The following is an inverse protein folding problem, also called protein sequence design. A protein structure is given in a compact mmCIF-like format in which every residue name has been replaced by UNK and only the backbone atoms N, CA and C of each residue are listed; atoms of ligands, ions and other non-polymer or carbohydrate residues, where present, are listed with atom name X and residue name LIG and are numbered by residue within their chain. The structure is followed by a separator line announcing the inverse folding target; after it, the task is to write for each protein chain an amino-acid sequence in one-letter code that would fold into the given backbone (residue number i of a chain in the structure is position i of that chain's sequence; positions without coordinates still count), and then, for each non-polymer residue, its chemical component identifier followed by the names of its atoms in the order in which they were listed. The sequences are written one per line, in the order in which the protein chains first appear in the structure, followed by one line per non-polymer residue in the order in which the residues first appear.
data_IF_384374005085
#
_entry.id   IF_384374005085
#
_cell.length_a   1.000
_cell.length_b   1.000
_cell.length_c   1.000
_cell.angle_alpha   90.00
_cell.angle_beta   90.00
_cell.angle_gamma   90.00
#
_symmetry.space_group_name_H-M   'P 1'
#
loop_
_entity.id
_entity.type
_entity.pdbx_description
1 polymer ?
#
# COMPACT_ATOMS: atom_id res chain seq x y z
N UNK A 1 -33.34 -11.27 37.70
CA UNK A 1 -32.55 -12.69 38.41
C UNK A 1 -33.48 -13.18 38.85
N UNK A 2 -34.00 -14.57 38.38
CA UNK A 2 -34.49 -15.37 38.63
C UNK A 2 -33.74 -16.88 39.36
N UNK A 3 -35.01 -17.13 40.18
CA UNK A 3 -33.83 -18.51 41.24
C UNK A 3 -33.08 -19.64 40.12
N UNK A 4 -33.99 -19.81 38.87
CA UNK A 4 -33.41 -21.27 37.75
C UNK A 4 -31.45 -20.42 37.01
N UNK A 5 -31.51 -18.98 37.39
CA UNK A 5 -29.99 -18.70 36.46
C UNK A 5 -29.24 -18.82 37.74
N UNK A 6 -29.45 -19.11 38.66
CA UNK A 6 -28.28 -19.47 39.93
C UNK A 6 -28.08 -21.04 39.95
N UNK A 7 -29.29 -21.71 39.63
CA UNK A 7 -29.08 -23.17 39.78
C UNK A 7 -28.79 -23.33 38.06
N UNK A 8 -28.65 -22.92 36.87
CA UNK A 8 -27.60 -23.29 35.86
C UNK A 8 -26.22 -22.36 35.74
N UNK A 9 -25.79 -21.73 36.90
CA UNK A 9 -24.60 -21.28 36.92
C UNK A 9 -23.65 -22.24 37.93
N UNK A 10 -24.61 -22.91 39.04
CA UNK A 10 -23.88 -24.13 39.92
C UNK A 10 -23.97 -25.70 39.42
N UNK A 11 -24.22 -25.61 38.21
CA UNK A 11 -24.38 -27.14 37.25
C UNK A 11 -23.38 -26.72 36.61
N UNK A 12 -23.52 -25.52 36.04
CA UNK A 12 -21.47 -25.54 34.67
C UNK A 12 -20.39 -25.43 36.07
N UNK A 13 -20.63 -24.93 36.73
CA UNK A 13 -19.05 -24.63 37.53
C UNK A 13 -19.05 -25.81 38.38
N UNK A 14 -19.79 -26.39 38.42
CA UNK A 14 -19.55 -27.91 38.79
C UNK A 14 -18.73 -29.30 37.69
N UNK A 15 -19.01 -28.94 36.44
CA UNK A 15 -18.68 -29.91 34.73
C UNK A 15 -17.53 -29.66 34.67
N UNK A 16 -16.71 -28.59 34.91
CA UNK A 16 -15.77 -28.15 34.22
C UNK A 16 -14.37 -28.08 35.09
N UNK A 17 -13.54 -28.83 34.82
CA UNK A 17 -12.14 -29.36 35.74
C UNK A 17 -11.53 -27.95 35.41
N UNK A 18 -10.96 -27.71 36.57
CA UNK A 18 -9.90 -26.25 36.37
C UNK A 18 -8.91 -26.40 35.32
N UNK A 19 -8.71 -25.58 34.21
CA UNK A 19 -8.18 -25.63 32.94
C UNK A 19 -6.78 -25.73 33.38
N UNK A 20 -5.31 -25.91 32.91
CA UNK A 20 -4.28 -25.47 32.73
C UNK A 20 -3.69 -24.24 33.02
N UNK A 21 -3.02 -23.37 33.72
CA UNK A 21 -2.91 -22.69 33.75
C UNK A 21 -1.90 -22.18 32.30
N UNK A 22 -2.81 -21.32 31.26
CA UNK A 22 -2.06 -20.69 30.08
C UNK A 22 -0.05 -20.29 30.32
N UNK A 23 0.31 -21.23 29.07
CA UNK A 23 1.43 -20.90 29.95
C UNK A 23 2.07 -19.51 29.18
N UNK A 24 2.64 -18.85 30.01
CA UNK A 24 3.41 -16.95 30.40
C UNK A 24 4.55 -17.29 29.31
N UNK A 25 3.56 -16.68 28.15
CA UNK A 25 3.77 -15.99 26.39
C UNK A 25 4.66 -14.97 26.47
N UNK A 26 4.38 -14.25 27.47
CA UNK A 26 5.01 -12.93 27.69
C UNK A 26 6.19 -12.87 28.79
N UNK A 27 6.61 -14.04 29.52
CA UNK A 27 8.31 -14.31 29.71
C UNK A 27 8.88 -14.71 28.49
N UNK A 28 7.96 -15.69 27.52
CA UNK A 28 9.02 -16.35 26.77
C UNK A 28 9.79 -15.37 25.87
N UNK A 29 8.40 -14.48 25.62
CA UNK A 29 8.84 -13.13 24.59
C UNK A 29 9.50 -12.40 24.96
N UNK A 30 10.03 -11.88 26.34
CA UNK A 30 10.76 -11.29 26.79
C UNK A 30 12.28 -11.35 26.83
N UNK A 31 12.16 -13.03 27.11
CA UNK A 31 13.86 -13.81 26.63
C UNK A 31 14.49 -13.77 24.93
N UNK A 32 13.36 -14.12 24.44
CA UNK A 32 14.13 -13.67 23.02
C UNK A 32 14.24 -12.55 22.62
N UNK A 33 13.94 -11.34 23.17
CA UNK A 33 14.20 -9.72 22.63
C UNK A 33 15.54 -9.72 23.41
N UNK A 34 15.40 -10.02 24.61
CA UNK A 34 16.81 -9.70 25.53
C UNK A 34 18.12 -10.82 24.29
N UNK A 35 17.76 -11.73 24.32
CA UNK A 35 18.84 -12.90 23.48
C UNK A 35 19.39 -11.77 22.05
N UNK A 36 17.67 -11.25 21.21
CA UNK A 36 18.27 -10.17 20.03
C UNK A 36 19.09 -8.85 20.14
N UNK A 37 18.56 -8.39 21.13
CA UNK A 37 19.38 -6.94 21.38
C UNK A 37 20.83 -7.40 21.54
N UNK A 38 20.97 -8.65 22.83
CA UNK A 38 23.06 -9.11 23.29
C UNK A 38 23.26 -8.90 21.59
N UNK A 39 22.72 -9.37 20.53
CA UNK A 39 23.67 -10.18 19.34
C UNK A 39 23.91 -8.36 18.52
N UNK A 40 22.80 -7.69 18.68
CA UNK A 40 22.59 -6.42 17.92
C UNK A 40 23.88 -5.75 18.89
N UNK A 41 24.07 -5.51 19.83
CA UNK A 41 25.55 -4.98 20.67
C UNK A 41 26.59 -5.12 20.15
N UNK A 42 26.63 -6.47 20.09
CA UNK A 42 28.28 -7.19 19.65
C UNK A 42 28.60 -6.97 18.15
N UNK A 43 27.69 -6.66 17.79
CA UNK A 43 28.26 -6.71 15.78
C UNK A 43 28.56 -5.09 16.03
N UNK A 44 27.86 -4.00 16.56
CA UNK A 44 28.28 -2.45 16.08
C UNK A 44 29.72 -2.14 16.37
N UNK A 45 30.45 -2.96 17.39
CA UNK A 45 31.90 -2.64 17.82
C UNK A 45 32.95 -2.98 16.83
N UNK A 46 32.44 -4.29 15.78
CA UNK A 46 33.28 -4.26 14.69
C UNK A 46 33.53 -3.52 13.67
N UNK A 47 32.58 -2.46 13.46
CA UNK A 47 32.42 -1.75 11.97
C UNK A 47 32.80 -0.23 12.58
N UNK A 48 33.61 0.43 13.55
CA UNK A 48 33.99 1.72 14.07
C UNK A 48 35.25 1.59 13.74
N UNK A 49 36.04 0.21 13.66
CA UNK A 49 37.75 0.75 13.49
C UNK A 49 38.12 -0.05 12.27
N UNK A 50 37.42 0.06 10.65
CA UNK A 50 38.32 0.35 9.69
C UNK A 50 38.41 1.57 8.77
N UNK A 51 37.82 2.30 9.89
CA UNK A 51 37.50 4.13 8.58
C UNK A 51 38.44 5.04 8.76
N UNK A 52 39.42 4.52 9.90
CA UNK A 52 40.73 5.49 10.21
C UNK A 52 42.04 5.14 9.70
N UNK A 53 41.63 4.32 8.84
CA UNK A 53 43.54 3.75 7.87
C UNK A 53 43.79 4.33 6.52
N UNK A 54 43.00 5.00 5.69
CA UNK A 54 43.22 5.67 4.07
C UNK A 54 43.60 6.93 3.75
N UNK A 55 44.25 7.51 4.35
CA UNK A 55 45.10 8.98 4.17
C UNK A 55 46.40 8.42 4.26
N UNK A 56 46.89 9.49 2.84
CA UNK A 56 48.02 9.83 2.58
C UNK A 56 48.73 8.77 1.90
N UNK A 57 48.74 9.74 0.46
CA UNK A 57 50.04 9.63 -0.54
C UNK A 57 49.51 8.82 -1.93
N UNK A 58 49.55 9.49 -2.90
CA UNK A 58 50.83 9.24 -4.44
C UNK A 58 50.68 10.77 -5.08
N UNK A 59 51.72 10.64 -5.59
CA UNK A 59 52.33 12.44 -6.53
C UNK A 59 51.94 11.89 -7.97
N UNK A 60 51.33 13.06 -8.27
CA UNK A 60 51.14 13.49 -9.50
C UNK A 60 52.74 13.27 -10.50
N UNK A 61 52.71 12.45 -11.73
CA UNK A 61 53.42 12.76 -12.62
C UNK A 61 52.97 12.06 -14.28
N UNK A 62 53.04 13.50 -14.86
CA UNK A 62 53.73 13.26 -16.45
C UNK A 62 53.02 12.86 -17.25
N UNK A 63 52.95 13.57 -18.24
CA UNK A 63 52.02 13.60 -19.36
C UNK A 63 52.60 12.70 -20.64
N UNK A 64 52.27 11.84 -21.29
CA UNK A 64 52.50 10.97 -23.00
C UNK A 64 51.17 10.78 -23.81
N UNK A 65 51.10 11.61 -24.92
CA UNK A 65 50.10 10.85 -25.85
C UNK A 65 49.97 9.71 -26.69
N UNK A 66 49.27 9.35 -25.99
CA UNK A 66 48.68 7.71 -26.88
C UNK A 66 47.23 7.64 -26.87
N UNK A 67 47.07 7.71 -28.57
CA UNK A 67 45.79 7.53 -28.82
C UNK A 67 45.69 6.05 -29.23
N UNK A 68 44.91 5.39 -27.99
CA UNK A 68 44.32 4.35 -28.13
C UNK A 68 42.62 4.52 -28.17
N UNK A 69 41.81 4.68 -29.18
CA UNK A 69 41.03 4.77 -29.61
C UNK A 69 40.17 3.36 -28.29
N UNK A 70 40.10 4.11 -26.92
CA UNK A 70 38.99 3.09 -26.48
C UNK A 70 37.17 2.92 -26.89
N UNK A 71 37.27 2.18 -28.06
CA UNK A 71 35.95 2.12 -28.27
C UNK A 71 35.16 2.30 -27.36
N UNK A 72 33.87 3.52 -27.23
CA UNK A 72 33.29 3.62 -26.09
C UNK A 72 32.41 1.95 -25.91
N UNK A 73 32.38 1.03 -24.91
CA UNK A 73 31.73 -0.40 -25.12
C UNK A 73 30.39 0.00 -25.14
N UNK A 74 29.61 0.12 -26.63
CA UNK A 74 28.20 0.12 -27.13
C UNK A 74 27.19 -0.67 -26.44
N UNK A 75 27.51 -0.27 -25.13
CA UNK A 75 26.38 -1.73 -24.04
C UNK A 75 24.76 -1.89 -25.26
N UNK A 76 25.09 -2.89 -25.70
CA UNK A 76 23.25 -3.11 -26.65
C UNK A 76 22.48 -2.53 -26.05
N UNK A 77 21.73 -1.70 -26.50
CA UNK A 77 20.19 -1.08 -25.39
C UNK A 77 19.52 -2.22 -25.34
N UNK A 78 18.10 -2.25 -24.01
CA UNK A 78 17.28 -3.41 -23.71
C UNK A 78 17.23 -4.06 -25.41
N UNK A 79 17.19 -4.81 -25.39
CA UNK A 79 16.43 -5.95 -25.82
C UNK A 79 14.69 -6.32 -25.50
N UNK A 80 13.67 -5.84 -26.34
CA UNK A 80 12.83 -6.15 -26.48
C UNK A 80 11.74 -4.99 -26.08
N UNK A 81 10.76 -4.58 -25.87
CA UNK A 81 9.69 -3.91 -25.34
C UNK A 81 9.17 -4.36 -24.08
N UNK A 82 9.07 -4.14 -22.95
CA UNK A 82 8.81 -4.03 -21.54
C UNK A 82 7.41 -4.35 -21.09
N UNK A 83 6.29 -4.39 -22.19
CA UNK A 83 5.04 -4.19 -22.38
C UNK A 83 4.18 -5.07 -21.72
N UNK A 84 3.01 -4.00 -20.65
CA UNK A 84 2.38 -4.65 -19.93
C UNK A 84 1.52 -5.82 -20.85
N UNK A 85 0.57 -6.67 -20.11
CA UNK A 85 -0.13 -7.63 -20.65
C UNK A 85 -1.48 -6.83 -20.15
N UNK A 86 -2.50 -6.62 -21.17
CA UNK A 86 -4.02 -5.82 -20.78
C UNK A 86 -5.06 -7.25 -20.56
N UNK A 87 -4.79 -8.39 -21.03
CA UNK A 87 -5.78 -9.16 -20.93
C UNK A 87 -4.52 -10.48 -20.39
N UNK A 88 -5.38 -11.97 -20.04
CA UNK A 88 -4.77 -12.94 -19.87
C UNK A 88 -4.31 -13.98 -21.23
N UNK A 89 -4.25 -13.96 -22.15
CA UNK A 89 -3.53 -13.74 -23.47
C UNK A 89 -1.90 -13.72 -23.38
N UNK A 90 -1.76 -15.41 -23.08
CA UNK A 90 -0.14 -15.42 -23.09
C UNK A 90 -0.26 -15.70 -21.41
N UNK A 91 -0.77 -15.76 -20.25
CA UNK A 91 -0.50 -16.40 -18.89
C UNK A 91 -0.48 -18.00 -19.52
N UNK A 92 1.05 -17.98 -18.92
CA UNK A 92 0.79 -19.85 -18.24
C UNK A 92 -0.27 -20.64 -18.03
N UNK A 93 -0.20 -21.88 -18.63
CA UNK A 93 -1.45 -22.90 -17.83
C UNK A 93 -0.64 -23.72 -16.47
N UNK A 94 -1.10 -22.97 -15.73
CA UNK A 94 -0.48 -23.89 -14.33
C UNK A 94 -0.62 -25.29 -14.08
N UNK A 95 -0.84 -25.92 -14.55
CA UNK A 95 -0.30 -27.09 -14.58
C UNK A 95 0.68 -27.75 -15.32
N UNK A 96 1.08 -26.66 -16.75
CA UNK A 96 2.56 -27.23 -17.95
C UNK A 96 3.65 -26.53 -16.87
N UNK A 97 3.54 -25.76 -15.62
CA UNK A 97 4.78 -25.17 -14.81
C UNK A 97 5.17 -26.53 -14.15
N UNK A 98 6.88 -26.04 -14.28
CA UNK A 98 7.81 -27.13 -13.50
C UNK A 98 7.44 -26.16 -12.07
N UNK A 99 7.22 -26.45 -10.69
CA UNK A 99 7.46 -26.63 -9.52
C UNK A 99 7.99 -27.00 -8.85
N UNK A 100 9.06 -26.68 -7.67
CA UNK A 100 9.79 -27.54 -6.82
C UNK A 100 11.24 -27.79 -7.02
N UNK A 101 11.70 -27.04 -7.94
CA UNK A 101 12.99 -27.11 -8.11
C UNK A 101 13.99 -26.09 -7.87
N UNK A 102 14.91 -25.86 -7.63
CA UNK A 102 16.15 -25.40 -7.28
C UNK A 102 16.47 -23.84 -8.08
N UNK A 103 15.37 -24.12 -9.07
CA UNK A 103 15.61 -23.44 -10.25
C UNK A 103 15.66 -21.75 -10.04
N UNK A 104 15.92 -20.77 -10.21
CA UNK A 104 15.81 -19.32 -10.01
C UNK A 104 14.00 -19.23 -11.15
N UNK A 105 13.26 -18.21 -10.14
CA UNK A 105 11.75 -17.93 -11.13
C UNK A 105 12.23 -16.84 -12.04
N UNK A 106 13.25 -16.11 -12.16
CA UNK A 106 13.76 -14.94 -12.88
C UNK A 106 15.40 -15.24 -13.10
N UNK A 107 15.98 -14.60 -13.38
CA UNK A 107 17.22 -14.34 -14.30
C UNK A 107 18.10 -13.45 -12.88
N UNK A 108 19.36 -13.21 -12.59
CA UNK A 108 19.45 -11.89 -12.14
C UNK A 108 19.93 -10.80 -13.23
N UNK A 109 20.48 -9.73 -12.44
CA UNK A 109 20.47 -8.56 -13.71
C UNK A 109 19.49 -7.58 -14.13
N UNK A 110 18.12 -7.78 -13.75
CA UNK A 110 16.90 -6.85 -14.40
C UNK A 110 17.68 -5.38 -13.80
N UNK A 111 16.94 -4.50 -15.05
CA UNK A 111 17.58 -3.40 -14.59
C UNK A 111 16.41 -2.15 -14.26
N UNK A 112 15.01 -2.94 -14.70
CA UNK A 112 13.68 -2.65 -14.48
C UNK A 112 12.68 -3.66 -14.43
N UNK A 113 11.32 -3.03 -13.23
CA UNK A 113 10.44 -4.14 -13.12
C UNK A 113 9.55 -2.82 -13.61
N UNK A 114 8.27 -3.54 -14.29
CA UNK A 114 7.14 -2.76 -14.41
C UNK A 114 5.93 -4.22 -13.81
N UNK A 115 5.31 -3.45 -12.44
CA UNK A 115 4.33 -3.65 -12.20
C UNK A 115 3.17 -3.56 -13.00
N UNK A 116 2.18 -4.80 -13.55
CA UNK A 116 0.97 -4.46 -14.15
C UNK A 116 0.06 -4.72 -13.30
N UNK A 117 -1.59 -4.73 -13.59
CA UNK A 117 -2.53 -5.16 -12.80
C UNK A 117 -3.67 -5.74 -14.26
N UNK A 118 -3.82 -7.21 -14.29
CA UNK A 118 -4.70 -7.36 -15.79
C UNK A 118 -6.01 -8.32 -14.87
N UNK A 119 -6.93 -7.99 -15.49
CA UNK A 119 -8.37 -8.03 -15.51
C UNK A 119 -8.97 -9.49 -15.45
N UNK A 120 -9.33 -9.74 -14.34
CA UNK A 120 -9.87 -11.08 -14.32
C UNK A 120 -11.17 -11.51 -14.25
N UNK A 121 -12.28 -10.98 -15.64
CA UNK A 121 -13.43 -11.08 -14.98
C UNK A 121 -14.36 -10.10 -14.31
N UNK A 122 -15.05 -9.32 -14.53
CA UNK A 122 -16.56 -8.69 -13.68
C UNK A 122 -15.41 -7.35 -12.26
N UNK A 123 -14.27 -7.19 -12.94
CA UNK A 123 -13.18 -6.34 -11.85
C UNK A 123 -13.99 -5.32 -12.03
N UNK A 124 -12.86 -4.18 -11.41
CA UNK A 124 -12.86 -2.45 -11.26
C UNK A 124 -13.21 -2.32 -12.55
N UNK A 125 -14.19 -0.94 -12.46
CA UNK A 125 -14.15 -0.27 -13.20
C UNK A 125 -12.78 0.19 -14.27
N UNK A 126 -13.07 1.02 -15.25
CA UNK A 126 -12.03 0.98 -15.81
C UNK A 126 -10.81 2.65 -15.33
N UNK A 127 -11.61 3.24 -14.67
CA UNK A 127 -11.47 4.40 -14.10
C UNK A 127 -10.68 4.27 -12.71
N UNK A 128 -10.79 3.02 -11.76
CA UNK A 128 -10.38 3.22 -10.92
C UNK A 128 -9.11 1.73 -11.23
N UNK A 129 -8.75 1.64 -12.19
CA UNK A 129 -7.63 0.79 -12.67
C UNK A 129 -5.87 2.03 -12.30
N UNK A 130 -4.98 1.23 -11.61
CA UNK A 130 -3.83 1.00 -11.47
C UNK A 130 -3.49 1.20 -12.89
N UNK A 131 -2.26 2.57 -13.19
CA UNK A 131 -1.45 2.02 -14.56
C UNK A 131 -0.72 1.05 -14.19
N UNK A 132 0.20 1.38 -15.09
CA UNK A 132 1.84 0.02 -15.09
C UNK A 132 2.59 0.94 -14.36
N UNK A 133 3.02 0.69 -13.07
CA UNK A 133 4.07 1.16 -12.04
C UNK A 133 5.79 0.34 -12.19
N UNK A 134 6.00 1.52 -12.65
CA UNK A 134 7.52 1.15 -13.20
C UNK A 134 8.80 1.66 -12.33
N UNK A 135 9.64 0.20 -11.63
CA UNK A 135 10.99 0.61 -10.84
C UNK A 135 11.98 0.21 -11.60
N UNK A 136 13.00 1.05 -11.09
CA UNK A 136 14.59 1.14 -11.83
C UNK A 136 15.55 1.34 -10.71
N UNK A 137 14.74 1.24 -9.51
CA UNK A 137 15.57 1.35 -8.27
C UNK A 137 15.52 0.06 -7.31
N UNK A 138 16.59 -0.45 -6.75
CA UNK A 138 16.75 -1.85 -5.93
C UNK A 138 15.72 -2.95 -6.75
N UNK A 139 15.63 -3.01 -7.71
CA UNK A 139 15.51 -3.94 -8.57
C UNK A 139 16.04 -4.98 -8.36
N UNK A 140 17.01 -4.85 -7.90
CA UNK A 140 17.72 -6.90 -7.53
C UNK A 140 17.19 -7.25 -6.48
N UNK A 141 17.12 -6.35 -5.26
CA UNK A 141 16.23 -6.91 -4.44
C UNK A 141 14.74 -7.37 -4.84
N UNK A 142 13.94 -6.89 -5.55
CA UNK A 142 13.19 -7.34 -5.56
C UNK A 142 12.98 -8.78 -6.55
N UNK A 143 14.32 -8.85 -7.27
CA UNK A 143 15.03 -9.72 -8.05
C UNK A 143 15.23 -11.02 -7.08
N UNK A 144 15.68 -10.48 -5.95
CA UNK A 144 15.94 -11.56 -5.40
C UNK A 144 15.20 -12.28 -3.93
N UNK A 145 13.90 -11.59 -3.75
CA UNK A 145 12.65 -11.81 -3.59
C UNK A 145 11.89 -12.46 -3.83
N UNK A 146 11.87 -12.53 -5.28
CA UNK A 146 10.72 -13.21 -6.15
C UNK A 146 11.75 -14.81 -6.85
N UNK A 147 12.87 -14.84 -6.20
CA UNK A 147 13.90 -15.92 -6.63
C UNK A 147 13.56 -16.77 -4.85
N UNK A 148 13.77 -16.06 -3.66
CA UNK A 148 13.72 -16.58 -2.72
C UNK A 148 12.48 -17.11 -2.11
N UNK A 149 11.38 -16.84 -3.07
CA UNK A 149 10.08 -17.51 -3.04
C UNK A 149 10.16 -19.38 -2.31
N UNK A 150 9.14 -19.73 -1.82
CA UNK A 150 8.89 -20.88 -1.31
C UNK A 150 9.09 -22.00 -2.54
N UNK A 151 9.78 -23.31 -2.80
CA UNK A 151 9.39 -23.19 -3.88
C UNK A 151 8.31 -24.43 -4.54
N UNK A 152 7.64 -24.96 -3.49
CA UNK A 152 5.80 -24.81 -3.82
C UNK A 152 5.22 -24.25 -2.88
N UNK A 153 4.13 -23.63 -3.35
CA UNK A 153 3.25 -23.58 -1.91
C UNK A 153 3.12 -24.49 -1.00
N UNK A 154 2.76 -23.69 0.13
CA UNK A 154 2.70 -24.12 1.76
C UNK A 154 1.50 -24.68 2.21
N UNK A 155 0.21 -24.03 1.66
CA UNK A 155 -1.07 -24.77 2.31
C UNK A 155 -1.84 -25.63 1.57
N UNK A 156 -1.17 -26.25 0.80
CA UNK A 156 -1.61 -27.02 -0.04
C UNK A 156 -3.13 -26.76 -1.25
N UNK A 157 -2.78 -25.37 -1.45
CA UNK A 157 -3.95 -24.53 -2.12
C UNK A 157 -3.88 -23.94 -3.35
N UNK A 158 -3.84 -24.86 -4.35
CA UNK A 158 -3.03 -24.40 -5.49
C UNK A 158 -1.64 -26.12 -6.31
N UNK A 159 -1.85 -27.18 -5.56
CA UNK A 159 -1.33 -28.57 -6.18
C UNK A 159 -2.16 -28.47 -7.15
N UNK A 160 -2.79 -29.53 -8.46
CA UNK A 160 -3.56 -30.36 -8.53
C UNK A 160 -4.13 -31.01 -7.70
N UNK A 161 -5.28 -31.28 -7.16
CA UNK A 161 -5.71 -32.23 -6.81
C UNK A 161 -5.80 -33.51 -7.41
N UNK A 162 -6.28 -34.60 -6.91
CA UNK A 162 -6.45 -36.09 -7.44
C UNK A 162 -6.50 -36.67 -8.56
N UNK A 163 -7.99 -35.44 -8.62
CA UNK A 163 -8.38 -34.72 -10.06
C UNK A 163 -7.84 -34.19 -11.03
N UNK A 164 -6.89 -33.86 -10.80
CA UNK A 164 -6.73 -32.72 -11.73
C UNK A 164 -6.55 -31.43 -11.50
N UNK A 165 -7.53 -30.99 -10.62
CA UNK A 165 -7.93 -29.40 -10.46
C UNK A 165 -7.52 -28.93 -9.54
N UNK A 166 -6.84 -27.69 -10.04
CA UNK A 166 -6.15 -26.69 -9.04
C UNK A 166 -7.32 -26.02 -8.15
N UNK A 167 -7.55 -25.72 -6.61
CA UNK A 167 -8.02 -25.94 -5.80
C UNK A 167 -7.69 -24.19 -5.60
N UNK A 168 -7.81 -23.46 -6.27
CA UNK A 168 -7.75 -21.84 -6.47
C UNK A 168 -9.07 -21.44 -5.84
N UNK A 169 -8.48 -20.83 -4.45
CA UNK A 169 -9.23 -20.47 -3.67
C UNK A 169 -9.13 -19.53 -2.39
N UNK A 170 -7.58 -19.20 -2.93
CA UNK A 170 -6.71 -18.06 -1.68
C UNK A 170 -7.37 -16.64 -1.47
N UNK A 171 -8.03 -15.84 -2.86
CA UNK A 171 -8.34 -14.69 -3.05
C UNK A 171 -9.07 -14.34 -3.59
N UNK A 172 -10.54 -14.68 -3.81
CA UNK A 172 -11.41 -13.85 -5.18
C UNK A 172 -11.31 -12.38 -5.28
N UNK A 173 -9.88 -12.20 -5.95
CA UNK A 173 -9.50 -10.76 -6.75
C UNK A 173 -9.96 -10.89 -8.37
N UNK A 174 -10.04 -9.72 -8.81
CA UNK A 174 -10.63 -9.62 -10.14
C UNK A 174 -9.63 -8.76 -10.88
N UNK A 175 -7.90 -9.01 -10.51
CA UNK A 175 -7.58 -9.01 -10.96
C UNK A 175 -6.14 -9.49 -10.55
N UNK A 176 -5.51 -9.71 -11.71
CA UNK A 176 -3.91 -10.52 -11.35
C UNK A 176 -3.08 -9.30 -11.79
N UNK A 177 -1.88 -9.28 -10.48
CA UNK A 177 -0.20 -9.06 -10.79
C UNK A 177 0.62 -9.34 -11.77
N UNK A 178 0.75 -8.50 -12.37
CA UNK A 178 2.31 -9.27 -13.45
C UNK A 178 3.02 -8.11 -13.75
N UNK A 179 4.18 -8.91 -13.13
CA UNK A 179 5.73 -8.24 -13.21
C UNK A 179 6.55 -8.57 -14.41
N UNK A 180 6.89 -7.33 -15.05
CA UNK A 180 7.66 -7.59 -16.29
C UNK A 180 8.86 -7.48 -16.11
N UNK A 181 9.99 -7.74 -16.13
CA UNK A 181 11.48 -7.58 -15.75
C UNK A 181 11.93 -7.73 -17.11
N UNK A 182 12.47 -6.02 -17.37
CA UNK A 182 12.95 -5.49 -18.17
C UNK A 182 14.92 -6.11 -17.74
N UNK A 183 15.57 -6.77 -18.93
CA UNK A 183 16.98 -6.61 -18.99
C UNK A 183 17.62 -6.17 -20.13
N UNK A 184 19.03 -5.79 -19.79
CA UNK A 184 19.51 -5.03 -20.89
C UNK A 184 20.04 -5.88 -22.23
N UNK A 185 20.39 -7.15 -21.51
CA UNK A 185 20.88 -8.09 -22.88
C UNK A 185 20.01 -9.29 -23.64
N UNK A 186 19.25 -9.21 -22.87
CA UNK A 186 17.77 -10.46 -23.28
C UNK A 186 16.54 -9.82 -22.84
N UNK A 187 15.62 -10.62 -23.82
CA UNK A 187 14.10 -10.70 -23.93
C UNK A 187 13.49 -10.46 -22.21
N UNK A 188 12.61 -9.79 -21.96
CA UNK A 188 11.74 -9.37 -20.68
C UNK A 188 11.22 -10.36 -20.15
N UNK A 189 11.51 -10.80 -18.77
CA UNK A 189 10.59 -11.94 -18.08
C UNK A 189 9.14 -11.49 -17.81
N UNK A 190 8.15 -12.14 -17.97
CA UNK A 190 7.38 -12.13 -17.52
C UNK A 190 6.81 -12.94 -16.36
N UNK A 191 6.53 -12.90 -15.22
CA UNK A 191 6.14 -13.18 -13.78
C UNK A 191 4.37 -12.90 -13.68
N UNK A 192 3.47 -14.26 -14.12
CA UNK A 192 2.31 -13.72 -13.55
C UNK A 192 2.20 -14.27 -12.04
N UNK A 193 1.15 -13.19 -10.84
CA UNK A 193 1.06 -13.71 -9.80
C UNK A 193 -0.37 -13.80 -9.77
N UNK A 194 -0.91 -15.27 -9.07
CA UNK A 194 -2.24 -15.65 -9.49
C UNK A 194 -2.44 -15.62 -7.42
N UNK A 195 -3.52 -14.59 -7.19
CA UNK A 195 -3.84 -14.46 -5.65
C UNK A 195 -4.42 -15.69 -5.70
N UNK A 196 -5.16 -16.28 -6.33
CA UNK A 196 -6.34 -17.11 -6.29
C UNK A 196 -5.43 -18.66 -6.16
N UNK A 197 -4.56 -19.32 -6.42
CA UNK A 197 -3.55 -20.15 -6.43
C UNK A 197 -2.38 -20.31 -5.31
N UNK A 198 -2.54 -18.50 -5.26
CA UNK A 198 -0.78 -18.67 -3.96
C UNK A 198 0.45 -19.12 -5.07
N UNK A 199 0.20 -18.40 -6.32
CA UNK A 199 1.74 -18.97 -7.02
C UNK A 199 2.21 -17.31 -7.67
N UNK A 200 3.28 -17.98 -8.19
CA UNK A 200 4.42 -16.99 -9.23
C UNK A 200 4.80 -17.51 -10.31
N UNK A 201 4.41 -17.46 -11.73
CA UNK A 201 5.28 -18.16 -12.91
C UNK A 201 5.18 -17.57 -13.78
N UNK A 202 6.01 -18.11 -14.24
CA UNK A 202 7.25 -17.73 -15.67
C UNK A 202 6.19 -18.98 -16.99
N UNK A 203 7.08 -18.79 -18.13
CA UNK A 203 6.31 -19.47 -19.21
C UNK A 203 6.62 -21.10 -18.42
N UNK A 204 7.94 -21.17 -17.89
CA UNK A 204 8.52 -22.72 -17.60
C UNK A 204 8.51 -23.10 -16.61
N UNK A 205 8.83 -21.96 -15.23
CA UNK A 205 8.69 -22.07 -13.93
C UNK A 205 8.09 -21.52 -12.91
N UNK A 206 7.85 -22.21 -11.57
CA UNK A 206 6.66 -21.47 -10.97
C UNK A 206 7.16 -21.35 -9.63
N UNK A 207 6.97 -20.91 -8.38
CA UNK A 207 7.05 -21.04 -7.35
C UNK A 207 5.92 -21.15 -6.55
N UNK A 208 5.58 -21.02 -5.07
CA UNK A 208 4.33 -20.57 -4.41
C UNK A 208 4.71 -18.87 -4.07
N UNK A 209 3.60 -18.10 -3.68
CA UNK A 209 3.57 -16.81 -3.95
C UNK A 209 3.95 -16.35 -2.39
N UNK A 210 4.37 -15.57 -2.05
CA UNK A 210 4.72 -14.69 -1.25
C UNK A 210 4.38 -13.15 -1.43
N UNK A 211 3.32 -12.65 -0.91
CA UNK A 211 2.52 -11.52 -1.66
C UNK A 211 3.38 -10.56 -0.55
N UNK A 212 4.32 -10.69 -0.10
CA UNK A 212 5.29 -9.76 0.24
C UNK A 212 6.37 -9.45 -0.41
N UNK A 213 6.59 -9.54 -1.66
CA UNK A 213 7.41 -9.14 -2.55
C UNK A 213 6.40 -7.89 -3.36
N UNK A 214 5.20 -8.35 -3.56
CA UNK A 214 4.56 -7.08 -3.88
C UNK A 214 4.95 -5.94 -3.26
N UNK A 215 4.14 -6.18 -1.84
CA UNK A 215 4.57 -5.08 -0.71
C UNK A 215 5.81 -4.54 -0.70
N UNK A 216 6.83 -5.55 -0.92
CA UNK A 216 8.42 -4.91 -1.27
C UNK A 216 8.53 -4.08 -2.52
N UNK A 217 8.01 -4.35 -3.46
CA UNK A 217 7.87 -3.77 -4.65
C UNK A 217 7.28 -2.74 -4.54
N UNK A 218 5.91 -2.02 -4.03
CA UNK A 218 5.13 -1.01 -3.41
C UNK A 218 6.09 -0.37 -3.10
N UNK A 219 6.86 -0.52 -1.86
CA UNK A 219 6.97 0.23 -0.62
C UNK A 219 8.38 1.21 -1.57
N UNK A 220 9.10 0.07 -2.20
CA UNK A 220 10.30 0.31 -3.06
C UNK A 220 10.09 1.73 -4.08
N UNK A 221 8.91 1.54 -4.94
CA UNK A 221 8.00 2.50 -5.94
C UNK A 221 7.63 3.27 -5.40
N UNK A 222 7.23 3.53 -4.03
CA UNK A 222 6.64 4.96 -3.48
C UNK A 222 7.96 5.75 -3.32
N UNK A 223 9.00 4.85 -2.99
CA UNK A 223 10.22 5.59 -2.36
C UNK A 223 10.99 6.58 -3.63
N UNK A 224 10.79 5.50 -4.59
CA UNK A 224 11.29 6.35 -5.81
C UNK A 224 10.43 7.37 -6.23
N UNK A 225 9.36 7.34 -6.34
CA UNK A 225 8.50 8.34 -6.84
C UNK A 225 8.55 9.69 -5.52
N UNK A 226 8.46 9.23 -4.52
CA UNK A 226 9.11 10.55 -3.63
C UNK A 226 10.59 11.37 -3.27
N UNK A 227 11.45 10.68 -4.75
CA UNK A 227 12.93 11.40 -4.69
C UNK A 227 12.82 11.76 -5.83
N UNK A 228 11.53 11.34 -6.91
CA UNK A 228 11.52 11.67 -8.32
C UNK A 228 11.00 12.89 -8.81
N UNK A 229 10.09 12.90 -7.79
CA UNK A 229 8.59 14.17 -8.44
C UNK A 229 9.46 15.30 -7.70
N UNK A 230 9.14 16.43 -8.49
CA UNK A 230 9.77 17.76 -7.79
C UNK A 230 8.19 18.25 -6.91
N UNK A 231 8.13 18.32 -5.74
CA UNK A 231 7.46 18.78 -4.43
C UNK A 231 7.00 20.18 -5.31
N UNK A 232 7.15 21.09 -6.13
CA UNK A 232 7.29 22.46 -6.74
C UNK A 232 6.01 21.61 -7.95
N UNK A 233 6.11 20.66 -8.34
CA UNK A 233 4.89 20.35 -9.75
C UNK A 233 3.85 20.02 -8.91
N UNK A 234 3.71 19.09 -7.91
CA UNK A 234 2.53 18.60 -7.08
C UNK A 234 1.61 19.64 -7.05
N UNK A 235 0.44 19.28 -7.52
CA UNK A 235 -0.61 20.45 -7.10
C UNK A 235 -2.23 19.30 -6.76
N UNK A 236 -3.15 19.61 -5.94
CA UNK A 236 -4.39 19.15 -5.68
C UNK A 236 -5.31 19.46 -6.83
N UNK A 237 -6.98 18.84 -7.13
CA UNK A 237 -7.77 19.08 -7.64
C UNK A 237 -8.24 20.34 -6.76
N UNK A 238 -8.51 20.95 -7.78
CA UNK A 238 -9.17 22.68 -7.20
C UNK A 238 -10.61 22.17 -6.63
N UNK A 239 -10.99 22.97 -5.55
CA UNK A 239 -12.44 22.77 -5.08
C UNK A 239 -13.41 23.26 -6.35
N UNK A 240 -14.28 21.72 -6.23
CA UNK A 240 -15.73 22.67 -7.75
C UNK A 240 -16.79 23.02 -6.90
N UNK A 241 -17.30 24.35 -7.90
CA UNK A 241 -18.14 25.15 -7.65
C UNK A 241 -19.52 23.95 -6.78
N UNK A 242 -20.05 23.33 -7.12
CA UNK A 242 -20.82 22.51 -6.98
C UNK A 242 -20.50 21.14 -6.72
N UNK A 243 -20.93 20.96 -5.00
CA UNK A 243 -20.87 19.37 -5.33
C UNK A 243 -22.15 18.66 -4.51
N UNK A 244 -22.25 16.95 -5.80
CA UNK A 244 -22.93 16.36 -5.90
C UNK A 244 -23.74 15.49 -4.17
N UNK A 245 -24.57 15.86 -3.66
CA UNK A 245 -24.75 15.76 -2.17
C UNK A 245 -24.90 14.17 -1.94
N UNK A 246 -25.68 13.54 -3.27
CA UNK A 246 -25.76 12.08 -3.28
C UNK A 246 -24.51 11.54 -2.56
N UNK A 247 -22.74 11.73 -3.39
CA UNK A 247 -21.96 11.49 -3.47
C UNK A 247 -21.48 11.63 -1.59
N UNK A 248 -22.20 12.42 -0.81
CA UNK A 248 -22.24 12.60 0.33
C UNK A 248 -22.88 11.54 0.92
N UNK A 249 -23.83 10.39 0.32
CA UNK A 249 -24.55 9.52 0.84
C UNK A 249 -23.94 8.31 1.74
N UNK A 250 -24.62 7.73 2.81
CA UNK A 250 -23.47 6.57 3.75
C UNK A 250 -23.86 5.60 2.77
N UNK A 251 -24.89 5.22 2.02
CA UNK A 251 -25.21 4.09 0.96
C UNK A 251 -24.27 4.50 -0.54
N UNK A 252 -23.88 6.14 -0.61
CA UNK A 252 -23.15 6.07 -1.74
C UNK A 252 -21.93 4.79 -2.19
N UNK A 253 -22.53 4.44 -3.24
CA UNK A 253 -20.99 3.23 -4.00
C UNK A 253 -19.76 4.58 -4.63
N UNK A 254 -19.63 5.99 -4.51
CA UNK A 254 -18.93 6.88 -4.46
C UNK A 254 -18.53 7.02 -3.31
N UNK A 255 -17.13 7.03 -3.06
CA UNK A 255 -16.14 7.25 -1.56
C UNK A 255 -15.39 8.59 -2.26
N UNK A 256 -14.49 8.71 -1.00
CA UNK A 256 -13.83 10.00 -1.43
C UNK A 256 -12.40 9.11 -2.18
N UNK A 257 -11.87 9.37 -3.09
CA UNK A 257 -11.22 9.34 -4.12
C UNK A 257 -9.67 9.14 -3.26
N UNK A 258 -8.61 7.91 -3.42
CA UNK A 258 -7.80 7.63 -2.71
C UNK A 258 -6.14 6.84 -3.01
N UNK A 259 -5.61 7.79 -3.99
CA UNK A 259 -4.66 7.23 -5.23
C UNK A 259 -3.56 7.18 -4.63
N UNK A 260 -3.28 7.36 -3.23
CA UNK A 260 -2.11 7.17 -2.11
C UNK A 260 -2.09 6.22 -2.20
N UNK A 261 -3.46 5.77 -1.68
CA UNK A 261 -3.52 4.33 -0.69
C UNK A 261 -3.27 2.93 -1.78
N UNK A 262 -3.64 3.22 -3.34
CA UNK A 262 -2.73 2.10 -4.84
C UNK A 262 -1.78 2.14 -4.81
N UNK A 263 -1.06 2.76 -4.56
CA UNK A 263 0.47 2.38 -4.30
C UNK A 263 0.65 2.27 -2.94
N UNK A 264 0.64 2.08 -1.83
CA UNK A 264 0.78 1.52 -0.54
C UNK A 264 1.06 0.37 -0.55
N UNK A 265 1.36 -0.12 -0.04
CA UNK A 265 2.01 -1.28 0.46
C UNK A 265 1.27 -2.11 1.90
N UNK A 266 1.09 -1.25 2.71
CA UNK A 266 0.27 -1.22 3.75
C UNK A 266 -1.02 -0.63 4.09
N UNK A 267 -2.19 -0.93 4.50
CA UNK A 267 -3.42 -0.37 4.83
C UNK A 267 -3.42 1.13 6.14
N UNK A 268 -2.02 0.95 6.83
CA UNK A 268 -2.03 1.91 8.21
C UNK A 268 -0.37 2.05 7.92
N UNK A 269 -0.18 3.44 8.04
CA UNK A 269 -0.90 4.44 8.05
C UNK A 269 -1.40 4.85 7.22
N UNK A 270 -2.86 5.49 7.00
CA UNK A 270 -3.36 5.96 5.77
C UNK A 270 -2.41 6.97 4.33
N UNK A 271 -1.89 7.80 5.34
CA UNK A 271 -0.97 8.57 4.31
C UNK A 271 0.24 8.52 4.63
N UNK A 272 1.08 7.49 4.49
CA UNK A 272 2.95 6.96 4.89
C UNK A 272 3.80 7.77 4.21
N UNK A 273 3.68 8.89 3.25
CA UNK A 273 4.34 10.13 3.19
C UNK A 273 4.09 11.22 3.22
N UNK A 274 5.28 11.86 3.36
CA UNK A 274 5.40 13.82 3.52
C UNK A 274 3.91 14.23 2.48
N UNK A 275 2.95 15.42 3.44
CA UNK A 275 2.01 15.98 2.21
C UNK A 275 2.71 17.44 1.54
N UNK A 276 2.60 17.27 0.32
CA UNK A 276 3.04 18.41 0.26
C UNK A 276 2.01 19.74 0.04
N UNK A 277 1.17 19.23 -0.41
CA UNK A 277 -0.07 20.17 -0.39
C UNK A 277 -1.48 19.99 0.40
N UNK A 278 -2.60 20.56 0.48
CA UNK A 278 -3.39 20.53 0.92
C UNK A 278 -4.92 21.65 0.32
N UNK A 279 -5.92 21.24 -0.13
CA UNK A 279 -6.71 22.02 -0.31
C UNK A 279 -8.26 21.52 0.39
N UNK A 280 -8.79 22.34 1.13
CA UNK A 280 -9.65 22.44 1.69
C UNK A 280 -10.93 23.34 0.89
N UNK A 281 -11.96 22.44 0.89
CA UNK A 281 -13.16 22.95 0.68
C UNK A 281 -14.59 22.95 1.06
N UNK A 282 -15.00 24.18 1.38
CA UNK A 282 -16.75 23.57 2.45
C UNK A 282 -17.65 24.33 1.84
N UNK A 283 -18.54 23.64 2.02
CA UNK A 283 -20.18 23.31 0.88
C UNK A 283 -21.13 23.23 1.49
N UNK A 284 -21.91 24.58 1.41
CA UNK A 284 -23.52 24.62 2.33
C UNK A 284 -24.72 24.32 1.13
N UNK A 285 -25.55 23.17 1.80
CA UNK A 285 -26.48 22.23 1.16
C UNK A 285 -27.20 23.02 0.75
N UNK A 286 -28.07 23.28 -0.72
CA UNK A 286 -28.75 23.58 -1.66
C UNK A 286 -29.74 22.80 -2.30
N UNK A 287 -30.54 22.17 -1.84
CA UNK A 287 -31.36 21.14 -2.52
C UNK A 287 -29.91 19.59 -2.67
N UNK A 288 -30.16 19.40 -3.98
CA UNK A 288 -29.11 18.07 -4.21
C UNK A 288 -28.02 18.46 -4.18
N UNK A 289 -27.27 19.84 -4.09
CA UNK A 289 -26.18 20.15 -4.03
C UNK A 289 -25.51 20.82 -3.02
N UNK A 290 -24.39 20.76 -2.77
CA UNK A 290 -23.63 21.37 -1.83
C UNK A 290 -22.56 22.60 -2.66
N UNK A 291 -22.91 23.87 -2.41
CA UNK A 291 -22.43 25.62 -3.21
C UNK A 291 -21.35 25.06 -2.08
N UNK A 292 -20.01 25.69 -2.88
CA UNK A 292 -19.11 26.47 -2.40
C UNK A 292 -19.14 27.69 -2.17
N UNK A 293 -18.91 27.65 -0.39
CA UNK A 293 -18.81 29.09 0.25
C UNK A 293 -17.29 29.18 0.93
N UNK A 294 -16.63 28.30 0.83
CA UNK A 294 -15.02 28.81 1.36
C UNK A 294 -13.93 27.75 1.01
N UNK A 295 -13.07 27.98 0.45
CA UNK A 295 -11.50 27.75 0.19
C UNK A 295 -10.73 28.11 0.78
N UNK A 296 -9.59 27.01 0.26
CA UNK A 296 -8.21 27.22 1.22
C UNK A 296 -7.05 26.18 0.71
N UNK A 297 -5.98 26.56 0.14
CA UNK A 297 -5.19 26.01 -0.41
C UNK A 297 -3.71 26.30 0.17
N UNK A 298 -3.24 25.43 1.17
CA UNK A 298 -1.91 25.50 1.61
C UNK A 298 -0.92 24.65 1.49
N UNK A 299 0.40 25.08 1.29
CA UNK A 299 1.57 23.86 0.90
C UNK A 299 2.29 24.10 2.38
N UNK A 300 2.75 24.89 2.66
CA UNK A 300 3.38 25.49 4.61
C UNK A 300 2.87 24.77 5.21
N UNK A 301 3.49 23.49 5.87
CA UNK A 301 2.38 23.37 6.92
C UNK A 301 2.10 22.28 6.43
N UNK A 302 1.45 21.47 4.78
CA UNK A 302 0.51 20.92 5.00
C UNK A 302 0.81 19.08 5.51
N UNK A 303 2.26 18.89 5.82
CA UNK A 303 2.39 17.89 6.57
C UNK A 303 2.27 17.66 8.52
N UNK A 304 1.73 18.68 8.66
CA UNK A 304 1.27 18.91 10.08
C UNK A 304 -0.25 18.09 10.32
N UNK A 305 -0.86 18.15 9.30
CA UNK A 305 -2.51 17.89 8.75
C UNK A 305 -1.92 16.35 8.59
N UNK A 306 -0.81 16.06 8.44
CA UNK A 306 -0.85 14.13 8.26
C UNK A 306 -0.82 13.52 9.28
N UNK A 307 -0.15 13.74 10.20
CA UNK A 307 -0.50 13.41 11.40
C UNK A 307 -1.65 13.07 11.91
N UNK A 308 -2.01 14.45 11.73
CA UNK A 308 -3.78 14.64 12.33
C UNK A 308 -4.82 13.81 11.60
N UNK A 309 -4.99 13.68 10.45
CA UNK A 309 -5.44 12.93 9.68
C UNK A 309 -5.09 10.95 9.90
N UNK A 310 -3.95 10.79 9.99
CA UNK A 310 -3.92 9.35 10.30
C UNK A 310 -4.39 9.11 11.42
N UNK A 311 -3.95 9.91 12.61
CA UNK A 311 -4.95 9.56 14.09
C UNK A 311 -6.08 9.69 13.67
N UNK A 312 -6.69 10.58 13.24
CA UNK A 312 -8.45 10.34 13.23
C UNK A 312 -9.10 9.59 12.11
N UNK A 313 -8.42 8.55 11.44
CA UNK A 313 -8.64 7.74 10.78
C UNK A 313 -8.11 6.28 11.16
N UNK A 314 -7.57 6.26 12.13
CA UNK A 314 -6.76 4.73 12.45
C UNK A 314 -7.84 3.91 12.93
N UNK A 315 -7.19 2.43 13.04
CA UNK A 315 -7.97 1.13 12.96
C UNK A 315 -9.17 1.20 14.37
N UNK A 316 -8.48 1.81 15.24
CA UNK A 316 -9.47 2.39 16.43
C UNK A 316 -10.51 2.99 16.59
N UNK A 317 -10.51 4.37 15.48
CA UNK A 317 -11.69 5.00 15.58
C UNK A 317 -12.75 4.56 14.89
N UNK A 318 -13.48 3.45 15.16
CA UNK A 318 -15.03 3.23 15.29
C UNK A 318 -15.86 3.35 16.12
N UNK A 319 -16.95 4.02 15.81
CA UNK A 319 -18.05 4.68 16.13
C UNK A 319 -18.97 6.15 15.48
N UNK A 320 -20.17 6.38 15.31
CA UNK A 320 -21.35 7.31 14.53
C UNK A 320 -21.73 7.87 15.37
N UNK A 321 -21.99 9.10 15.51
CA UNK A 321 -22.90 10.08 16.04
C UNK A 321 -24.31 10.24 14.80
N UNK A 322 -23.68 10.12 13.81
CA UNK A 322 -24.55 10.12 12.46
C UNK A 322 -26.17 8.90 12.77
N UNK A 323 -25.77 7.97 13.28
CA UNK A 323 -26.59 6.59 13.15
C UNK A 323 -26.19 5.47 12.53
N UNK A 324 -27.40 4.53 12.32
CA UNK A 324 -27.20 3.45 11.05
C UNK A 324 -27.81 4.22 10.14
N UNK A 325 -27.96 3.68 8.94
CA UNK A 325 -29.21 3.48 7.76
C UNK A 325 -30.73 2.75 8.53
N UNK A 326 -31.74 3.00 8.66
CA UNK A 326 -32.19 4.42 7.37
C UNK A 326 -32.06 5.93 7.89
N UNK A 327 -32.03 5.96 9.30
CA UNK A 327 -31.97 7.35 9.84
C UNK A 327 -30.60 7.88 9.59
N UNK A 328 -29.71 7.68 8.80
CA UNK A 328 -28.40 8.88 8.03
C UNK A 328 -29.05 10.29 7.50
N UNK A 329 -29.27 11.32 8.42
CA UNK A 329 -29.67 12.70 7.61
C UNK A 329 -28.45 13.52 6.91
N UNK A 330 -29.08 13.94 5.69
CA UNK A 330 -27.95 14.37 4.83
C UNK A 330 -27.62 15.14 5.42
N UNK A 331 -26.36 15.96 5.86
CA UNK A 331 -25.22 17.49 5.95
C UNK A 331 -26.09 18.10 5.50
N UNK A 332 -26.16 19.41 6.02
CA UNK A 332 -26.38 20.84 5.79
C UNK A 332 -25.13 21.85 5.52
N UNK A 333 -24.12 20.74 6.11
CA UNK A 333 -22.44 22.08 6.06
C UNK A 333 -21.52 20.43 6.09
N UNK A 334 -20.60 20.83 4.95
CA UNK A 334 -19.52 19.82 4.69
C UNK A 334 -18.52 20.50 4.26
N UNK A 335 -17.08 20.03 4.93
CA UNK A 335 -15.83 20.20 3.78
C UNK A 335 -15.23 18.98 3.57
N UNK A 336 -14.62 19.26 2.59
CA UNK A 336 -13.85 18.17 1.64
C UNK A 336 -12.11 18.60 1.79
N UNK A 337 -11.27 17.73 2.11
CA UNK A 337 -9.73 18.07 2.55
C UNK A 337 -9.11 17.11 1.17
N UNK A 338 -8.88 17.60 0.02
CA UNK A 338 -7.93 16.76 -1.07
C UNK A 338 -6.58 16.84 -0.62
N UNK A 339 -5.69 16.32 0.36
CA UNK A 339 -4.34 16.16 0.25
C UNK A 339 -3.48 15.65 -0.75
N UNK A 340 -1.86 15.67 -1.47
CA UNK A 340 -1.30 15.43 -2.01
C UNK A 340 -0.06 15.23 -1.51
N UNK A 341 0.87 14.12 -1.86
CA UNK A 341 1.79 13.75 -1.19
C UNK A 341 3.34 13.83 -1.84
N UNK A 342 4.27 13.47 -1.34
CA UNK A 342 5.40 13.29 -1.95
C UNK A 342 5.36 12.48 -3.14
N UNK A 343 4.83 12.07 -3.55
CA UNK A 343 5.03 11.20 -4.86
C UNK A 343 4.23 11.69 -5.88
N UNK A 344 3.26 12.98 -5.51
CA UNK A 344 2.50 13.25 -6.19
C UNK A 344 1.14 12.77 -6.47
N UNK A 345 0.66 12.32 -5.75
CA UNK A 345 -0.81 11.09 -5.53
C UNK A 345 -1.43 11.84 -4.29
N UNK A 346 -3.05 11.74 -4.97
CA UNK A 346 -3.81 12.19 -4.02
C UNK A 346 -4.42 11.77 -3.46
N UNK A 347 -5.07 11.97 -1.73
CA UNK A 347 -6.34 11.00 -1.21
C UNK A 347 -7.24 12.62 -0.93
N UNK A 348 -8.65 12.07 -0.60
CA UNK A 348 -9.53 13.09 -0.60
C UNK A 348 -10.31 12.33 0.88
N UNK A 349 -10.78 13.46 1.56
CA UNK A 349 -11.43 13.56 2.98
C UNK A 349 -12.87 14.02 2.80
N UNK A 350 -13.24 13.78 3.45
CA UNK A 350 -14.81 13.73 3.66
C UNK A 350 -15.13 14.30 5.00
N UNK A 351 -15.84 15.35 5.26
CA UNK A 351 -16.00 16.03 7.02
C UNK A 351 -17.25 16.51 6.93
N UNK A 352 -18.06 16.26 7.60
CA UNK A 352 -19.36 16.87 8.07
C UNK A 352 -19.56 17.42 9.07
N UNK A 353 -20.45 18.80 9.70
CA UNK A 353 -20.30 19.24 10.37
C UNK A 353 -21.92 19.22 11.31
N UNK A 354 -23.17 19.04 10.48
CA UNK A 354 -24.55 19.48 10.94
C UNK A 354 -25.14 18.71 9.89
N UNK A 355 -25.95 17.46 10.23
CA UNK A 355 -26.73 17.81 12.10
C UNK A 355 -25.56 17.11 12.51
N UNK A 356 -24.78 16.25 12.60
CA UNK A 356 -23.54 14.99 13.03
C UNK A 356 -22.71 15.29 12.07
N UNK A 357 -21.86 14.97 13.12
CA UNK A 357 -20.21 15.19 13.16
C UNK A 357 -19.44 13.31 12.49
N UNK A 358 -19.15 13.23 11.23
CA UNK A 358 -18.46 12.70 10.76
C UNK A 358 -17.29 13.04 9.95
N UNK A 359 -16.41 11.66 9.68
CA UNK A 359 -15.42 12.20 8.30
C UNK A 359 -15.12 10.68 7.86
N UNK A 360 -15.24 10.63 6.33
CA UNK A 360 -14.79 9.32 5.77
C UNK A 360 -13.87 9.78 4.80
N UNK A 361 -13.31 8.57 4.21
CA UNK A 361 -11.95 8.04 4.00
C UNK A 361 -12.47 6.92 2.98
N UNK A 362 -11.58 6.88 1.85
CA UNK A 362 -12.02 5.44 1.19
C UNK A 362 -12.31 4.17 1.77
N UNK A 363 -11.45 3.65 2.73
CA UNK A 363 -11.83 2.68 3.34
C UNK A 363 -11.63 2.89 4.66
N UNK A 364 -11.78 3.94 5.22
CA UNK A 364 -12.20 4.21 6.96
C UNK A 364 -13.13 5.71 7.10
N UNK A 365 -14.61 4.76 7.55
CA UNK A 365 -14.96 5.81 8.24
C UNK A 365 -14.50 6.29 9.95
N UNK A 366 -14.15 7.36 9.88
CA UNK A 366 -14.04 7.92 11.68
C UNK A 366 -15.49 8.78 11.85
N UNK A 367 -15.75 7.99 13.43
CA UNK A 367 -17.23 8.25 13.03
C UNK A 367 -17.60 9.58 14.33
N UNK A 368 -16.59 9.57 14.95
CA UNK A 368 -16.74 10.71 16.12
C UNK A 368 -15.15 11.76 15.46
N UNK A 369 -15.47 12.71 15.12
CA UNK A 369 -14.21 13.90 14.40
C UNK A 369 -13.43 14.37 16.00
N UNK A 370 -11.92 13.77 15.92
CA UNK A 370 -11.24 14.26 16.84
C UNK A 370 -11.42 15.79 17.19
N UNK A 371 -11.61 16.01 18.36
CA UNK A 371 -11.13 17.50 18.25
C UNK A 371 -10.01 18.55 17.64
N UNK A 372 -8.67 17.59 17.05
CA UNK A 372 -7.43 17.57 16.57
C UNK A 372 -7.91 18.02 15.07
N UNK A 373 -8.93 17.17 14.46
CA UNK A 373 -9.10 17.20 13.25
C UNK A 373 -9.87 18.26 13.62
N UNK A 374 -11.05 18.67 13.80
CA UNK A 374 -11.67 19.94 13.76
C UNK A 374 -10.85 21.23 14.18
N UNK A 375 -9.86 20.86 14.54
CA UNK A 375 -8.75 22.21 14.94
C UNK A 375 -8.58 22.51 13.93
N UNK A 376 -7.60 21.27 12.89
CA UNK A 376 -6.90 21.88 11.75
C UNK A 376 -7.93 22.13 10.57
N UNK A 377 -8.76 21.80 10.84
CA UNK A 377 -10.17 22.12 9.50
C UNK A 377 -10.65 23.20 10.10
N UNK A 378 -10.55 24.12 10.84
CA UNK A 378 -11.25 25.19 11.14
C UNK A 378 -10.02 25.98 10.98
N UNK A 379 -8.64 25.86 11.11
CA UNK A 379 -7.12 26.62 11.12
C UNK A 379 -7.25 26.66 9.70
N UNK A 380 -7.63 25.44 8.97
CA UNK A 380 -7.76 26.08 7.57
C UNK A 380 -8.71 26.61 6.48
N UNK A 381 -10.26 26.51 7.25
CA UNK A 381 -11.17 27.09 6.66
C UNK A 381 -12.07 27.99 7.22
N UNK A 382 -11.51 28.50 8.74
CA UNK A 382 -12.52 29.23 9.71
C UNK A 382 -13.64 28.05 10.50
N UNK A 383 -14.11 29.09 11.12
CA UNK A 383 -15.35 27.97 12.02
C UNK A 383 -16.63 28.03 10.64
N UNK A 384 -16.76 26.43 10.94
CA UNK A 384 -18.24 26.14 10.16
C UNK A 384 -19.67 27.35 10.18
N UNK A 385 -20.22 28.02 9.60
CA UNK A 385 -21.40 28.92 10.01
C UNK A 385 -21.81 27.83 10.98
N UNK A 386 -22.78 28.01 12.20
CA UNK A 386 -23.67 28.03 12.82
C UNK A 386 -25.18 28.43 12.80
N UNK A 387 -25.74 27.77 12.46
CA UNK A 387 -27.53 27.58 11.93
C UNK A 387 -27.86 27.60 13.65
#
# INVERSE_FOLDING_TARGET
MTRDDEDIRGLLAGAVPPLAAPPDRVAEVGVRVRRHRRRMAGGAAAAVALTVGLGVGLPALVAGPGRDDVIPLVTPGPRGDANCPTDLVGRPDLASVRYGDDEPLVPTGAVEITSCQVPVGGGLRPADRIGPRTLTTGVDEIVRLLNAQPPTQQDGRGRPRPDGDFACALMARYEETVLVLRYPDRDPVTVWTDANCGVAVTATHGRGADFGVLRAFLDRYRAQLATTTDPATVTTPACVDTFPIERMRKNSEDYPLDRIRLNNSATYPILPTRLIEVTACRYEVRGDTGELVGQQRRRAGADEVRAVLNQAFDRSAKGSDCGDWPDYQEPSVFDTLTVADATGETAEFWIRHEPCRSARHAYSSSRQLSAQLLAAVTDLLGQPPSR
#
